data_IF_739518703620
#
_entry.id   IF_739518703620
#
_cell.length_a   1.000
_cell.length_b   1.000
_cell.length_c   1.000
_cell.angle_alpha   90.00
_cell.angle_beta   90.00
_cell.angle_gamma   90.00
#
_symmetry.space_group_name_H-M   'P 1'
#
loop_
_entity.id
_entity.type
_entity.pdbx_description
1 polymer ?
#
# COMPACT_ATOMS: atom_id res chain seq x y z
N UNK A 1 -1.93 -4.61 -11.53
CA UNK A 1 -1.45 -3.97 -12.88
C UNK A 1 -0.14 -4.32 -13.34
N UNK A 2 -0.05 -4.11 -14.49
CA UNK A 2 1.48 -4.77 -15.40
C UNK A 2 2.88 -4.02 -14.87
N UNK A 3 2.77 -2.74 -14.25
CA UNK A 3 4.23 -2.15 -13.72
C UNK A 3 4.54 -2.76 -12.44
N UNK A 4 3.84 -2.98 -11.59
CA UNK A 4 4.36 -4.06 -10.11
C UNK A 4 4.84 -5.18 -10.56
N UNK A 5 4.31 -5.65 -11.52
CA UNK A 5 4.91 -7.42 -11.75
C UNK A 5 6.60 -7.01 -12.08
N UNK A 6 6.95 -5.90 -12.96
CA UNK A 6 8.11 -5.60 -13.40
C UNK A 6 9.16 -5.34 -12.05
N UNK A 7 8.81 -5.04 -10.89
CA UNK A 7 9.13 -4.71 -9.93
C UNK A 7 9.73 -5.89 -9.37
N UNK A 8 9.27 -7.07 -9.40
CA UNK A 8 9.67 -8.20 -8.72
C UNK A 8 10.30 -9.83 -9.74
N UNK A 9 10.32 -8.96 -11.22
CA UNK A 9 10.43 -9.78 -11.99
C UNK A 9 9.41 -11.12 -12.95
N UNK A 10 8.14 -10.79 -11.67
CA UNK A 10 7.15 -11.64 -12.92
C UNK A 10 7.16 -11.06 -14.05
N UNK A 11 7.19 -9.93 -14.37
CA UNK A 11 7.27 -10.00 -15.86
C UNK A 11 8.20 -9.23 -15.98
N UNK A 12 8.28 -9.40 -17.39
CA UNK A 12 9.80 -8.53 -18.07
C UNK A 12 9.47 -7.56 -19.05
N UNK A 13 10.47 -6.84 -19.06
CA UNK A 13 10.43 -5.35 -19.57
C UNK A 13 10.99 -5.91 -21.10
N UNK A 14 10.05 -5.15 -22.21
CA UNK A 14 10.53 -5.59 -23.63
C UNK A 14 11.24 -4.87 -23.94
N UNK A 15 11.47 -3.55 -23.95
CA UNK A 15 11.98 -2.30 -24.49
C UNK A 15 13.31 -1.73 -23.25
N UNK A 16 13.00 -1.57 -22.25
CA UNK A 16 13.88 -0.98 -20.90
C UNK A 16 14.40 -1.92 -20.11
N UNK A 17 15.24 -1.33 -19.45
CA UNK A 17 15.32 -2.14 -18.61
C UNK A 17 14.77 -1.63 -16.99
N UNK A 18 14.82 -2.19 -16.00
CA UNK A 18 14.11 -2.80 -14.49
C UNK A 18 15.36 -2.92 -13.65
N UNK A 19 15.83 -2.47 -13.02
CA UNK A 19 16.69 -2.24 -11.90
C UNK A 19 16.19 -2.16 -10.69
N UNK A 20 16.26 -3.17 -9.87
CA UNK A 20 16.12 -3.63 -8.05
C UNK A 20 17.13 -4.08 -7.53
N UNK A 21 17.82 -2.73 -6.44
CA UNK A 21 18.42 -2.52 -5.52
C UNK A 21 19.56 -3.10 -6.74
N UNK A 22 20.05 -2.80 -7.80
CA UNK A 22 21.28 -2.35 -9.01
C UNK A 22 21.41 -3.44 -9.43
N UNK A 23 20.37 -4.58 -9.78
CA UNK A 23 20.07 -5.58 -9.81
C UNK A 23 19.38 -5.68 -11.36
N UNK A 24 19.96 -5.97 -12.66
CA UNK A 24 18.91 -5.62 -14.04
C UNK A 24 18.02 -7.26 -13.87
N UNK A 25 16.45 -6.80 -13.84
CA UNK A 25 15.16 -7.98 -13.77
C UNK A 25 15.20 -9.18 -14.94
N UNK A 26 15.90 -8.86 -16.02
CA UNK A 26 16.24 -9.26 -17.34
C UNK A 26 17.34 -10.07 -17.03
N UNK A 27 17.96 -10.52 -15.99
CA UNK A 27 19.36 -11.57 -15.59
C UNK A 27 18.00 -12.84 -15.07
N UNK A 28 18.00 -14.03 -15.43
CA UNK A 28 17.03 -15.06 -14.94
C UNK A 28 17.98 -15.56 -13.56
N UNK A 29 19.73 -15.75 -13.93
CA UNK A 29 19.93 -15.57 -12.24
C UNK A 29 20.07 -15.34 -11.03
N UNK A 30 19.37 -14.12 -11.68
CA UNK A 30 19.00 -13.11 -10.64
C UNK A 30 18.09 -12.95 -9.95
N UNK A 31 16.88 -13.69 -10.25
CA UNK A 31 15.50 -13.18 -10.01
C UNK A 31 15.20 -13.98 -8.43
N UNK A 32 16.18 -14.50 -7.80
CA UNK A 32 15.94 -15.46 -6.53
C UNK A 32 16.07 -13.68 -5.69
N UNK A 33 17.26 -12.84 -6.09
CA UNK A 33 17.84 -11.82 -5.31
C UNK A 33 16.68 -10.79 -5.31
N UNK A 34 16.09 -10.51 -6.61
CA UNK A 34 15.00 -9.48 -6.66
C UNK A 34 13.92 -9.78 -5.75
N UNK A 35 13.92 -11.02 -5.84
CA UNK A 35 12.38 -11.73 -5.25
C UNK A 35 12.23 -11.33 -3.70
N UNK A 36 13.60 -11.85 -2.92
CA UNK A 36 14.23 -11.43 -1.62
C UNK A 36 13.82 -9.73 -1.55
N UNK A 37 13.98 -9.27 -2.45
CA UNK A 37 14.28 -7.76 -2.19
C UNK A 37 12.86 -7.27 -2.25
N UNK A 38 12.40 -7.22 -2.89
CA UNK A 38 10.91 -6.60 -3.06
C UNK A 38 9.89 -7.93 -3.35
N UNK A 39 9.17 -8.09 -2.09
CA UNK A 39 7.97 -9.18 -2.03
C UNK A 39 6.59 -8.30 -2.44
N UNK A 40 5.96 -9.02 -3.14
CA UNK A 40 4.73 -8.44 -3.81
C UNK A 40 3.35 -9.25 -3.30
N UNK A 41 2.14 -8.46 -2.70
CA UNK A 41 0.86 -9.29 -2.26
C UNK A 41 0.01 -8.76 -3.22
N UNK A 42 -0.81 -9.79 -3.50
CA UNK A 42 -2.01 -9.59 -4.69
C UNK A 42 -3.15 -9.09 -4.25
N UNK A 43 -4.04 -8.55 -4.72
CA UNK A 43 -5.79 -7.88 -4.74
C UNK A 43 -6.22 -9.13 -3.99
N UNK A 44 -6.14 -10.17 -4.73
CA UNK A 44 -7.15 -11.27 -4.01
C UNK A 44 -6.14 -12.86 -2.77
N UNK A 45 -6.08 -12.24 -1.88
CA UNK A 45 -5.40 -13.69 -1.01
C UNK A 45 -5.53 -15.03 -1.13
N UNK A 46 -7.13 -15.10 -1.62
CA UNK A 46 -6.72 -16.70 -1.66
C UNK A 46 -6.24 -17.16 -2.95
N UNK A 47 -5.45 -16.65 -4.14
CA UNK A 47 -4.63 -16.70 -5.20
C UNK A 47 -3.18 -16.80 -4.01
N UNK A 48 -3.28 -16.29 -2.97
CA UNK A 48 -1.54 -16.12 -2.63
C UNK A 48 -1.43 -17.32 -1.17
N UNK A 49 -2.31 -17.63 -0.71
CA UNK A 49 -2.37 -18.17 0.21
C UNK A 49 -2.16 -20.00 -0.14
N UNK A 50 -1.42 -20.70 0.10
CA UNK A 50 -1.38 -22.43 -0.42
C UNK A 50 -1.23 -23.43 0.87
N UNK A 51 -1.10 -23.05 2.02
CA UNK A 51 -1.24 -23.85 2.87
C UNK A 51 -2.49 -23.57 3.70
N UNK A 52 -2.70 -25.17 4.17
CA UNK A 52 -4.21 -25.17 5.27
C UNK A 52 -4.44 -24.53 6.64
N UNK A 53 -2.81 -24.24 6.97
CA UNK A 53 -2.40 -23.70 9.01
C UNK A 53 -1.67 -22.11 8.03
N UNK A 54 -2.56 -21.47 8.98
CA UNK A 54 -1.70 -19.86 8.88
C UNK A 54 0.02 -20.00 9.10
N UNK A 55 0.37 -20.60 10.45
CA UNK A 55 2.07 -20.47 10.20
C UNK A 55 2.65 -21.35 9.36
N UNK A 56 2.09 -22.16 8.79
CA UNK A 56 2.70 -23.03 7.62
C UNK A 56 2.93 -22.06 6.41
N UNK A 57 1.73 -21.42 6.21
CA UNK A 57 1.45 -20.63 4.57
C UNK A 57 2.63 -19.30 5.08
N UNK A 58 2.76 -18.95 6.57
CA UNK A 58 3.78 -17.57 6.40
C UNK A 58 5.37 -18.11 6.56
N UNK A 59 5.55 -19.91 6.81
CA UNK A 59 6.88 -20.03 6.77
C UNK A 59 7.00 -20.55 5.35
N UNK A 60 6.69 -20.96 4.99
CA UNK A 60 6.43 -20.88 2.97
C UNK A 60 7.48 -20.37 1.95
N UNK A 61 7.43 -18.50 2.50
CA UNK A 61 8.80 -18.06 1.48
C UNK A 61 9.95 -18.56 1.95
N UNK A 62 9.85 -18.01 2.85
CA UNK A 62 11.19 -18.29 4.11
C UNK A 62 12.03 -19.81 3.86
N UNK A 63 11.32 -20.59 3.85
CA UNK A 63 11.75 -22.12 3.82
C UNK A 63 12.00 -22.61 2.04
N UNK A 64 11.35 -21.94 1.25
CA UNK A 64 11.52 -21.53 -0.33
C UNK A 64 12.97 -21.05 -0.75
N UNK A 65 13.18 -20.00 0.27
CA UNK A 65 14.63 -18.89 0.36
C UNK A 65 15.63 -20.04 1.02
N UNK A 66 15.54 -21.36 1.67
CA UNK A 66 16.50 -22.01 2.20
C UNK A 66 16.60 -21.36 3.91
N UNK A 67 15.90 -20.68 4.35
CA UNK A 67 16.26 -19.97 5.66
C UNK A 67 16.30 -21.16 6.61
N UNK A 68 17.04 -20.97 7.39
CA UNK A 68 17.10 -22.00 8.55
C UNK A 68 16.35 -22.28 9.60
N UNK A 69 15.56 -23.28 10.04
CA UNK A 69 14.17 -23.65 10.37
C UNK A 69 14.04 -22.87 11.83
N UNK A 70 15.30 -22.66 12.95
CA UNK A 70 14.98 -22.26 13.76
C UNK A 70 14.86 -20.44 13.71
N UNK A 71 15.23 -19.78 12.65
CA UNK A 71 15.49 -18.51 12.04
C UNK A 71 14.17 -18.23 11.41
N UNK A 72 13.68 -19.63 10.64
CA UNK A 72 11.99 -19.32 10.50
C UNK A 72 10.83 -19.58 10.87
N UNK A 73 11.27 -19.87 12.08
CA UNK A 73 9.67 -19.81 13.16
C UNK A 73 10.07 -18.26 13.95
N UNK A 74 11.35 -18.04 14.48
CA UNK A 74 11.57 -16.64 15.07
C UNK A 74 10.84 -16.07 13.67
N UNK A 75 10.75 -15.20 12.37
CA UNK A 75 10.38 -14.71 11.36
C UNK A 75 8.66 -15.16 11.19
N UNK A 76 8.27 -16.11 11.18
CA UNK A 76 6.90 -16.36 11.40
C UNK A 76 6.34 -15.54 12.36
N UNK A 77 6.53 -15.78 13.92
CA UNK A 77 5.93 -15.35 15.13
C UNK A 77 5.88 -13.69 14.98
N UNK A 78 7.10 -13.16 14.32
CA UNK A 78 7.13 -11.78 14.78
C UNK A 78 6.07 -11.24 13.15
N UNK A 79 6.22 -11.87 12.23
CA UNK A 79 5.10 -11.68 10.89
C UNK A 79 4.00 -11.76 11.26
N UNK A 80 3.35 -12.68 12.21
CA UNK A 80 1.78 -12.77 12.61
C UNK A 80 1.82 -11.82 13.81
N UNK A 81 2.81 -11.20 14.89
CA UNK A 81 2.68 -10.56 15.73
C UNK A 81 2.65 -9.12 14.82
N UNK A 82 3.18 -8.39 14.03
CA UNK A 82 3.33 -7.38 13.08
C UNK A 82 2.39 -7.16 12.75
N UNK A 83 1.51 -8.04 12.06
CA UNK A 83 0.05 -7.80 11.03
C UNK A 83 -1.47 -8.58 12.41
N UNK A 84 -0.63 -8.50 13.62
CA UNK A 84 -1.52 -8.98 14.59
C UNK A 84 -2.47 -10.10 14.28
N UNK A 85 -1.91 -11.27 13.91
CA UNK A 85 -2.41 -12.68 13.87
C UNK A 85 -2.14 -13.71 14.79
N UNK A 86 -1.31 -13.49 15.33
CA UNK A 86 -0.61 -14.30 16.66
C UNK A 86 -1.57 -15.68 17.03
N UNK A 87 -2.69 -15.19 17.41
CA UNK A 87 -4.31 -15.95 17.92
C UNK A 87 -4.48 -16.92 16.95
N UNK A 88 -4.13 -16.63 15.75
CA UNK A 88 -4.41 -17.51 14.53
C UNK A 88 -3.47 -18.04 13.81
N UNK A 89 -2.17 -18.19 14.83
CA UNK A 89 -1.32 -19.19 14.23
C UNK A 89 -1.49 -20.75 13.49
N UNK A 90 -2.78 -21.08 14.29
CA UNK A 90 -2.85 -23.01 14.00
C UNK A 90 -4.20 -22.79 13.38
N UNK A 91 -4.70 -21.56 12.65
CA UNK A 91 -6.01 -21.74 12.22
C UNK A 91 -5.63 -22.14 10.86
N UNK A 92 -7.32 -22.26 10.36
CA UNK A 92 -7.16 -22.94 8.69
C UNK A 92 -7.32 -21.68 7.93
N UNK A 93 -7.13 -21.46 7.44
CA UNK A 93 -7.31 -19.81 6.43
C UNK A 93 -8.67 -20.01 5.75
N UNK A 94 -9.22 -20.41 5.11
CA UNK A 94 -10.59 -20.68 5.04
C UNK A 94 -11.84 -20.31 6.08
N UNK A 95 -11.56 -20.48 7.32
CA UNK A 95 -11.89 -19.95 8.48
C UNK A 95 -11.83 -18.47 8.60
N UNK A 96 -10.91 -17.53 7.98
CA UNK A 96 -10.55 -16.00 8.44
C UNK A 96 -11.66 -15.27 7.53
N UNK A 97 -12.03 -14.06 7.78
CA UNK A 97 -12.24 -13.15 7.08
C UNK A 97 -11.31 -12.48 5.72
N UNK A 98 -11.84 -11.79 4.86
CA UNK A 98 -11.00 -11.35 4.23
C UNK A 98 -10.36 -10.34 4.28
N UNK A 99 -10.46 -9.80 5.14
CA UNK A 99 -9.12 -8.59 5.93
C UNK A 99 -8.32 -9.35 6.62
N UNK A 100 -8.35 -10.80 7.35
CA UNK A 100 -8.06 -12.16 8.00
C UNK A 100 -6.54 -12.58 7.04
N UNK A 101 -7.36 -12.90 5.88
CA UNK A 101 -6.59 -13.33 4.96
C UNK A 101 -5.70 -12.73 4.51
N UNK A 102 -6.09 -11.35 4.15
CA UNK A 102 -5.00 -10.38 3.29
C UNK A 102 -4.08 -9.96 4.56
N UNK A 103 -4.22 -9.66 6.16
CA UNK A 103 -2.89 -9.68 6.53
C UNK A 103 -2.47 -11.09 6.67
N UNK A 104 -2.77 -12.22 6.82
CA UNK A 104 -1.82 -13.82 6.19
C UNK A 104 -1.12 -13.18 5.34
N UNK A 105 -1.39 -13.38 4.08
CA UNK A 105 -0.87 -13.00 3.09
C UNK A 105 0.24 -11.81 3.14
N UNK A 106 0.29 -10.54 3.75
CA UNK A 106 0.97 -9.58 4.10
C UNK A 106 2.15 -10.22 5.23
N UNK A 107 1.69 -11.54 5.97
CA UNK A 107 3.04 -11.57 6.99
C UNK A 107 3.59 -12.57 6.14
N UNK A 108 3.21 -13.64 5.14
CA UNK A 108 4.00 -14.47 4.29
C UNK A 108 5.14 -13.56 3.86
N UNK A 109 4.79 -12.42 3.36
CA UNK A 109 5.76 -11.78 2.72
C UNK A 109 6.62 -11.00 3.63
N UNK A 110 6.46 -10.54 4.67
CA UNK A 110 6.81 -10.19 5.39
C UNK A 110 8.12 -11.18 6.44
N UNK A 111 7.77 -11.89 6.38
CA UNK A 111 8.52 -13.36 7.14
C UNK A 111 9.98 -13.33 5.96
N UNK A 112 9.73 -12.96 4.54
CA UNK A 112 11.09 -13.00 3.94
C UNK A 112 12.52 -12.10 4.19
N UNK A 113 11.81 -10.45 5.35
CA UNK A 113 12.31 -9.76 5.62
C UNK A 113 12.83 -9.00 4.51
N UNK A 114 11.91 -8.58 3.45
CA UNK A 114 12.01 -7.95 2.05
C UNK A 114 12.64 -6.38 2.52
N UNK A 115 13.18 -5.43 1.72
CA UNK A 115 13.16 -3.97 1.68
C UNK A 115 12.31 -3.21 0.90
N UNK A 116 11.62 -4.14 0.18
CA UNK A 116 10.24 -3.05 -0.54
C UNK A 116 9.01 -4.43 -0.73
N UNK A 117 7.96 -3.76 -0.13
CA UNK A 117 7.05 -4.66 -0.60
C UNK A 117 5.58 -3.68 -1.43
N UNK A 118 5.52 -4.39 -2.59
CA UNK A 118 4.86 -4.07 -3.37
C UNK A 118 3.12 -4.62 -3.06
N UNK A 119 1.79 -4.06 -2.88
CA UNK A 119 0.57 -3.97 -2.88
C UNK A 119 -0.25 -4.00 -3.68
N UNK A 120 -0.88 -4.81 -4.86
CA UNK A 120 -1.72 -4.22 -6.07
C UNK A 120 -3.23 -4.28 -5.38
N UNK A 121 -3.97 -3.08 -5.13
CA UNK A 121 -5.10 -3.12 -4.16
C UNK A 121 -5.66 -3.87 -3.29
N UNK A 122 -4.75 -3.99 -2.23
CA UNK A 122 -5.13 -4.83 -0.80
C UNK A 122 -6.07 -4.80 -0.14
N UNK A 123 -6.94 -3.67 -0.49
CA UNK A 123 -7.84 -2.94 0.66
C UNK A 123 -9.50 -3.23 -0.47
N UNK A 124 -9.69 -3.57 -2.16
CA UNK A 124 -10.20 -3.66 -2.95
C UNK A 124 -11.11 -4.71 -2.86
N UNK A 125 -10.81 -5.67 -1.87
CA UNK A 125 -12.22 -6.69 -1.94
C UNK A 125 -12.64 -6.62 0.03
N UNK A 126 -12.09 -5.67 0.22
CA UNK A 126 -12.57 -5.96 2.59
C UNK A 126 -13.66 -5.17 2.72
N UNK A 127 -14.78 -5.39 3.12
CA UNK A 127 -15.29 -4.71 4.51
C UNK A 127 -14.28 -3.48 4.93
N UNK A 128 -15.28 -2.20 5.44
CA UNK A 128 -14.38 -1.43 6.00
C UNK A 128 -13.81 -1.41 7.15
N UNK A 129 -13.96 -2.25 7.88
CA UNK A 129 -13.23 -2.59 9.14
C UNK A 129 -12.20 -3.63 8.59
N UNK A 130 -12.10 -4.32 7.39
CA UNK A 130 -11.31 -5.05 7.41
C UNK A 130 -9.81 -4.12 6.71
N UNK A 131 -10.39 -3.29 6.03
CA UNK A 131 -9.77 -2.40 4.88
C UNK A 131 -8.86 -1.78 5.64
N UNK A 132 -9.53 -0.93 6.87
CA UNK A 132 -8.53 -0.05 8.38
C UNK A 132 -7.62 -0.93 8.91
N UNK A 133 -7.97 -1.83 9.20
CA UNK A 133 -6.99 -2.94 9.80
C UNK A 133 -6.10 -3.43 8.62
N UNK A 134 -6.20 -3.42 7.39
CA UNK A 134 -4.84 -3.94 6.59
C UNK A 134 -3.70 -2.53 6.09
N UNK A 135 -4.42 -1.28 6.03
CA UNK A 135 -4.01 -0.02 5.86
C UNK A 135 -3.15 -0.05 7.77
N UNK A 136 -3.79 0.20 8.63
CA UNK A 136 -2.82 0.17 9.55
C UNK A 136 -1.46 -0.39 9.47
N UNK A 137 -1.71 -2.03 9.58
CA UNK A 137 -0.50 -2.68 9.13
C UNK A 137 0.32 -2.35 8.10
N UNK A 138 -0.12 -1.58 6.80
CA UNK A 138 0.63 -1.27 6.15
C UNK A 138 1.73 0.15 6.97
N UNK A 139 0.73 0.71 7.32
CA UNK A 139 1.53 2.30 7.89
C UNK A 139 2.50 1.76 8.49
N UNK A 140 1.83 0.80 10.08
CA UNK A 140 2.96 -0.05 10.65
C UNK A 140 4.49 -0.66 10.07
N UNK A 141 4.30 -1.38 9.13
CA UNK A 141 5.16 -1.84 8.32
C UNK A 141 6.51 -0.71 7.85
N UNK A 142 5.89 0.16 7.08
CA UNK A 142 6.76 1.53 6.97
C UNK A 142 7.16 2.09 7.84
N UNK A 143 6.29 2.39 9.12
CA UNK A 143 7.08 3.31 10.11
C UNK A 143 7.78 3.04 10.89
N UNK A 144 7.64 1.50 11.63
CA UNK A 144 8.11 0.98 12.82
C UNK A 144 8.99 -0.02 12.22
N UNK A 145 8.72 -0.86 10.91
CA UNK A 145 10.04 -1.57 10.50
C UNK A 145 10.65 -1.09 9.31
N UNK A 146 10.06 0.25 9.21
CA UNK A 146 11.68 0.72 8.30
C UNK A 146 11.14 0.25 6.73
N UNK A 147 10.39 -0.82 6.39
CA UNK A 147 10.69 -1.01 4.82
C UNK A 147 9.26 -0.10 4.04
N UNK A 148 9.86 0.01 2.82
CA UNK A 148 9.76 0.73 1.93
C UNK A 148 8.21 -0.21 0.91
N UNK A 149 7.35 0.61 1.33
CA UNK A 149 6.07 0.17 0.97
C UNK A 149 5.48 0.77 -0.79
N UNK A 150 5.29 0.10 -1.52
CA UNK A 150 4.86 0.50 -3.09
C UNK A 150 3.35 0.05 -2.89
N UNK A 151 1.69 1.27 -2.54
CA UNK A 151 0.70 1.23 -2.64
C UNK A 151 0.26 1.59 -3.92
N UNK A 152 -0.65 0.21 -4.43
CA UNK A 152 -1.19 0.40 -5.80
C UNK A 152 -2.57 0.45 -5.18
N UNK A 153 -3.26 1.89 -5.74
CA UNK A 153 -4.84 2.09 -5.38
C UNK A 153 -5.75 3.01 -6.09
N UNK A 154 -6.83 2.46 -6.65
CA UNK A 154 -7.85 3.86 -6.86
C UNK A 154 -8.30 4.51 -5.86
N UNK A 155 -8.44 4.49 -4.70
CA UNK A 155 -8.94 4.97 -3.34
C UNK A 155 -8.19 6.26 -3.17
N UNK A 156 -8.36 7.03 -3.14
CA UNK A 156 -7.54 8.51 -2.92
C UNK A 156 -7.44 9.00 -1.46
N UNK A 157 -8.58 8.20 -0.67
CA UNK A 157 -7.87 8.58 0.98
C UNK A 157 -6.73 7.47 1.44
N UNK A 158 -6.58 6.26 0.84
CA UNK A 158 -5.27 5.40 0.46
C UNK A 158 -4.13 6.27 0.10
N UNK A 159 -4.19 6.72 -0.77
CA UNK A 159 -3.18 7.11 -1.57
C UNK A 159 -3.17 9.03 -0.86
N UNK A 160 -3.79 9.32 -0.06
CA UNK A 160 -3.17 10.64 0.93
C UNK A 160 -2.66 10.20 1.62
N UNK A 161 -2.60 9.11 2.65
CA UNK A 161 -1.76 8.65 3.30
C UNK A 161 -0.14 8.56 2.80
N UNK A 162 0.37 8.39 1.66
CA UNK A 162 1.49 7.96 1.23
C UNK A 162 2.67 9.44 1.29
N UNK A 163 4.03 9.30 1.39
CA UNK A 163 5.03 10.01 1.65
C UNK A 163 4.38 10.83 0.01
N UNK A 164 4.47 9.69 -0.82
CA UNK A 164 5.24 10.50 -2.67
C UNK A 164 3.66 10.01 -3.13
N UNK A 165 3.11 10.02 -4.34
CA UNK A 165 2.38 9.83 -4.87
C UNK A 165 2.29 10.10 -6.51
N UNK A 166 2.57 8.95 -7.51
CA UNK A 166 2.62 8.78 -8.31
C UNK A 166 1.46 8.31 -9.76
N UNK A 167 1.33 9.39 -9.70
CA UNK A 167 -0.25 9.00 -10.82
C UNK A 167 0.02 8.49 -12.53
N UNK A 168 -0.32 7.86 -12.97
CA UNK A 168 -0.75 7.15 -13.90
C UNK A 168 -1.92 7.14 -14.65
N UNK A 169 -1.42 7.61 -15.92
CA UNK A 169 -2.52 7.15 -16.87
C UNK A 169 -1.66 7.03 -18.58
N UNK A 170 -2.79 5.70 -19.19
CA UNK A 170 -2.11 5.10 -20.23
C UNK A 170 -0.64 5.18 -20.25
N UNK A 171 0.08 4.32 -19.64
CA UNK A 171 1.06 3.86 -19.44
C UNK A 171 2.23 5.29 -19.50
N UNK A 172 1.71 6.55 -18.84
CA UNK A 172 2.66 7.62 -18.55
C UNK A 172 2.49 8.34 -17.36
N UNK A 173 3.64 9.01 -16.41
CA UNK A 173 3.35 9.80 -15.59
C UNK A 173 2.92 10.68 -15.28
N UNK A 174 1.63 10.99 -15.22
CA UNK A 174 0.88 12.28 -15.34
C UNK A 174 0.97 13.34 -14.00
N UNK A 175 1.60 12.69 -12.91
CA UNK A 175 1.61 13.44 -11.81
C UNK A 175 2.62 12.76 -11.00
N UNK A 176 3.72 13.28 -10.01
CA UNK A 176 4.61 12.90 -9.19
C UNK A 176 4.85 14.04 -8.01
N UNK A 177 4.66 13.80 -6.41
CA UNK A 177 5.04 14.75 -5.69
C UNK A 177 4.50 14.49 -4.56
N UNK A 178 4.52 14.26 -3.20
CA UNK A 178 3.56 15.04 -2.08
C UNK A 178 2.24 14.47 -2.13
N UNK A 179 1.27 14.03 -1.66
CA UNK A 179 -0.47 14.12 -2.05
C UNK A 179 -0.82 15.48 -1.69
N UNK A 180 -0.30 16.37 -1.31
CA UNK A 180 -0.80 17.75 -0.81
C UNK A 180 -0.55 18.29 -2.02
N UNK A 181 0.70 18.02 -2.77
CA UNK A 181 0.57 19.03 -4.53
C UNK A 181 -0.44 18.28 -5.25
N UNK A 182 -0.16 16.84 -5.07
CA UNK A 182 -0.48 16.59 -6.31
C UNK A 182 -2.40 16.41 -6.35
N UNK A 183 -2.61 16.10 -5.41
CA UNK A 183 -4.30 17.06 -5.52
C UNK A 183 -4.77 18.08 -5.69
N UNK A 184 -3.95 19.10 -5.31
CA UNK A 184 -4.46 20.45 -5.62
C UNK A 184 -4.76 20.63 -6.86
N UNK A 185 -3.83 19.61 -8.20
CA UNK A 185 -4.27 19.49 -9.66
C UNK A 185 -5.54 18.82 -10.24
N UNK A 186 -6.79 19.34 -9.46
CA UNK A 186 -8.11 18.97 -9.53
C UNK A 186 -8.61 18.49 -10.65
N UNK A 187 -8.28 19.74 -11.37
CA UNK A 187 -9.04 19.43 -12.97
C UNK A 187 -8.36 18.64 -13.97
N UNK A 188 -6.78 18.73 -13.40
CA UNK A 188 -5.97 17.44 -14.35
C UNK A 188 -5.78 16.17 -14.02
N UNK A 189 -6.54 15.78 -12.44
CA UNK A 189 -7.31 14.51 -12.16
C UNK A 189 -8.27 14.03 -12.51
N UNK A 190 -9.58 15.01 -12.47
CA UNK A 190 -10.53 14.59 -13.48
C UNK A 190 -10.34 14.59 -14.89
N UNK A 191 -9.48 15.09 -15.43
CA UNK A 191 -9.47 14.83 -17.01
C UNK A 191 -9.32 13.86 -17.37
N UNK A 192 -8.32 12.90 -16.30
CA UNK A 192 -7.73 11.65 -16.56
C UNK A 192 -8.81 10.61 -15.61
N UNK A 193 -9.92 10.48 -15.58
CA UNK A 193 -10.94 10.52 -14.98
C UNK A 193 -10.55 9.81 -13.27
N UNK A 194 -9.83 10.40 -12.95
CA UNK A 194 -9.67 9.91 -11.20
C UNK A 194 -10.41 11.00 -10.17
N UNK A 195 -10.67 10.45 -9.36
CA UNK A 195 -11.04 11.56 -8.28
C UNK A 195 -10.48 12.28 -7.21
N UNK A 196 -10.41 13.08 -6.40
CA UNK A 196 -9.84 13.50 -5.06
C UNK A 196 -10.13 13.39 -3.71
N UNK A 197 -9.11 13.35 -2.76
CA UNK A 197 -9.65 13.09 -1.27
C UNK A 197 -11.69 13.97 -1.60
N UNK A 198 -12.16 13.62 -0.33
CA UNK A 198 -13.57 14.48 -0.19
C UNK A 198 -13.16 15.85 0.35
N UNK A 199 -12.34 15.92 1.47
CA UNK A 199 -11.98 17.44 1.57
C UNK A 199 -11.44 17.92 0.76
N UNK A 200 -10.71 17.40 -0.30
CA UNK A 200 -10.28 18.11 -1.64
C UNK A 200 -11.38 18.80 -2.38
N UNK A 201 -12.46 17.60 -2.30
CA UNK A 201 -13.22 17.82 -3.45
C UNK A 201 -14.20 19.43 -2.83
N UNK A 202 -14.52 18.87 -2.02
CA UNK A 202 -15.47 19.95 -0.90
C UNK A 202 -14.67 21.26 -0.86
N UNK A 203 -12.71 21.66 -0.43
CA UNK A 203 -12.62 22.71 -0.30
C UNK A 203 -12.57 23.18 -2.24
N UNK A 204 -12.36 22.47 -3.10
CA UNK A 204 -12.45 23.16 -4.59
C UNK A 204 -13.80 23.65 -4.88
N UNK A 205 -14.99 23.19 -4.26
CA UNK A 205 -16.55 23.54 -4.91
C UNK A 205 -16.69 24.84 -3.71
N UNK A 206 -16.26 25.36 -2.37
CA UNK A 206 -16.25 26.62 -2.20
C UNK A 206 -15.44 27.45 -2.71
N UNK A 207 -14.24 26.55 -3.37
CA UNK A 207 -13.30 27.90 -4.04
C UNK A 207 -13.55 28.18 -5.48
N UNK A 208 -14.33 27.46 -6.11
CA UNK A 208 -15.34 28.10 -7.11
C UNK A 208 -16.69 28.70 -6.88
N UNK A 209 -17.25 28.70 -5.81
CA UNK A 209 -18.38 29.19 -4.92
C UNK A 209 -17.61 30.72 -4.40
N UNK A 210 -16.76 31.23 -4.74
CA UNK A 210 -16.00 32.03 -4.21
C UNK A 210 -15.25 32.21 -2.92
N UNK A 211 -14.97 31.47 -2.17
CA UNK A 211 -14.86 31.27 -1.20
C UNK A 211 -13.09 31.07 -1.18
N UNK A 212 -12.26 32.03 -0.23
CA UNK A 212 -11.15 31.68 -0.34
C UNK A 212 -10.27 30.55 0.79
N UNK A 213 -9.79 29.79 0.30
CA UNK A 213 -9.48 28.17 1.34
C UNK A 213 -8.60 27.63 -0.12
N UNK A 214 -7.33 27.05 0.75
CA UNK A 214 -6.70 26.43 -0.08
C UNK A 214 -7.01 25.02 -0.17
N UNK A 215 -5.92 24.12 -1.30
CA UNK A 215 -6.88 22.99 -1.73
C UNK A 215 -5.15 21.99 -1.55
N UNK A 216 -5.31 22.01 0.28
CA UNK A 216 -4.49 21.40 0.74
C UNK A 216 -4.50 20.32 1.88
N UNK A 217 -5.30 20.56 2.13
CA UNK A 217 -6.21 19.72 3.40
C UNK A 217 -6.20 18.50 3.12
N UNK A 218 -5.55 17.27 3.17
CA UNK A 218 -5.86 15.84 3.24
C UNK A 218 -6.44 15.25 4.44
N UNK A 219 -6.78 16.14 5.87
CA UNK A 219 -7.55 15.50 7.25
C UNK A 219 -8.79 16.13 6.70
N UNK A 220 -9.83 15.62 7.45
CA UNK A 220 -11.22 16.38 8.24
C UNK A 220 -11.14 17.49 9.12
N UNK A 221 -9.95 17.12 9.71
CA UNK A 221 -9.80 18.22 10.66
C UNK A 221 -9.28 19.73 9.99
N UNK A 222 -7.81 19.38 9.39
CA UNK A 222 -7.36 19.96 8.39
C UNK A 222 -8.49 20.98 7.42
N UNK A 223 -9.31 20.27 6.97
CA UNK A 223 -10.31 20.78 5.70
C UNK A 223 -11.50 21.58 6.49
N UNK A 224 -12.11 21.26 8.23
CA UNK A 224 -12.45 21.67 8.90
C UNK A 224 -12.06 23.32 8.96
N UNK A 225 -10.85 23.24 9.44
CA UNK A 225 -9.69 24.61 10.22
C UNK A 225 -9.76 25.42 9.07
N UNK A 226 -9.27 24.94 7.86
CA UNK A 226 -9.15 26.20 6.87
C UNK A 226 -10.30 26.56 6.27
N UNK A 227 -11.82 25.69 6.81
CA UNK A 227 -12.94 26.76 6.04
C UNK A 227 -13.99 27.37 7.69
N UNK A 228 -13.28 27.17 8.47
CA UNK A 228 -13.49 27.72 9.71
C UNK A 228 -12.73 29.27 9.65
N UNK A 229 -11.61 29.17 9.32
CA UNK A 229 -10.96 30.33 8.79
C UNK A 229 -10.93 31.63 8.24
N UNK A 230 -11.33 30.63 7.17
CA UNK A 230 -11.82 31.58 5.63
C UNK A 230 -13.17 32.12 5.99
N UNK A 231 -14.12 31.59 6.50
CA UNK A 231 -15.77 32.20 7.06
C UNK A 231 -15.67 32.94 7.98
N UNK A 232 -15.01 32.51 9.49
CA UNK A 232 -14.81 33.38 10.46
C UNK A 232 -13.50 33.86 11.05
N UNK A 233 -12.11 34.83 10.20
CA UNK A 233 -11.75 34.90 10.47
C UNK A 233 -10.93 35.62 11.53
N UNK A 234 -11.99 35.74 12.49
CA UNK A 234 -11.78 36.86 13.99
C UNK A 234 -11.92 35.59 15.28
N UNK A 235 -12.58 34.30 15.03
CA UNK A 235 -12.76 33.79 15.74
C UNK A 235 -11.33 32.63 16.65
N UNK A 236 -10.56 33.58 17.39
CA UNK A 236 -9.61 32.55 17.68
C UNK A 236 -10.33 31.45 18.82
N UNK A 237 -9.73 30.30 18.73
CA UNK A 237 -10.49 29.44 19.50
C UNK A 237 -9.61 29.20 20.64
N UNK A 238 -10.27 29.58 21.46
CA UNK A 238 -9.17 29.24 23.01
C UNK A 238 -9.70 28.29 23.44
#
# INVERSE_FOLDING_TARGET
>A
CIRDRHMNAILLPSGVAVYVNGVDTRRDEEWLEVRRTVGMVFQNPDNQIVSNVVEEDVAFAPENLGVPTDEIRRRVDKALEIVGMSAYSTHAPHLLSGGQKQRVAIAGIIAMEPKCVVLDEPTAMLDPIGRQEVLETILKLNREQGTTVVLITHHMDEAALADRLIVMNDGNVIADGAPKIVFQQVDELKRVGLTVPDTIALLYRLRQAGVDVPLDALSVEECAAAIQKAIWPHTTVR
#
